data_IF_681615649026
#
_entry.id   IF_681615649026
#
_cell.length_a   1.000
_cell.length_b   1.000
_cell.length_c   1.000
_cell.angle_alpha   90.00
_cell.angle_beta   90.00
_cell.angle_gamma   90.00
#
_symmetry.space_group_name_H-M   'P 1'
#
loop_
_entity.id
_entity.type
_entity.pdbx_description
1 polymer ?
#
# COMPACT_ATOMS: atom_id res chain seq x y z
N UNK A 1 6.63 31.22 12.68
CA UNK A 1 5.29 31.80 12.43
C UNK A 1 4.65 29.87 12.00
N UNK A 2 4.19 29.07 12.61
CA UNK A 2 3.22 28.09 12.27
C UNK A 2 1.92 28.89 11.42
N UNK A 3 1.84 28.50 9.95
CA UNK A 3 0.67 29.14 9.53
C UNK A 3 -0.49 27.75 9.44
N UNK A 4 -1.80 28.75 10.44
CA UNK A 4 -2.62 27.67 10.63
C UNK A 4 -3.92 27.59 9.40
N UNK A 5 -4.38 26.50 9.27
CA UNK A 5 -5.42 26.44 8.01
C UNK A 5 -6.70 26.41 9.22
N UNK A 6 -7.52 27.83 8.61
CA UNK A 6 -8.64 28.38 9.09
C UNK A 6 -9.71 28.00 8.36
N UNK A 7 -10.93 27.39 8.69
CA UNK A 7 -12.12 26.89 7.71
C UNK A 7 -13.15 27.01 8.78
N UNK A 8 -14.61 27.30 8.14
CA UNK A 8 -15.92 26.69 8.83
C UNK A 8 -15.93 25.48 9.32
N UNK A 9 -16.28 25.50 10.62
CA UNK A 9 -16.26 23.59 11.24
C UNK A 9 -14.83 23.15 11.30
N UNK A 10 -13.77 23.63 11.88
CA UNK A 10 -12.19 23.07 12.00
C UNK A 10 -12.53 22.67 13.26
N UNK A 11 -12.64 23.23 14.26
CA UNK A 11 -12.91 22.75 15.75
C UNK A 11 -13.92 22.11 16.01
N UNK A 12 -15.14 21.85 15.23
CA UNK A 12 -16.35 20.84 15.61
C UNK A 12 -15.04 19.51 14.87
N UNK A 13 -14.60 19.43 13.95
CA UNK A 13 -14.13 18.18 12.83
C UNK A 13 -13.00 17.25 13.66
N UNK A 14 -11.80 18.56 14.43
CA UNK A 14 -10.93 18.08 15.35
C UNK A 14 -11.45 17.77 16.88
N UNK A 15 -12.68 18.16 16.99
CA UNK A 15 -13.21 17.81 18.42
C UNK A 15 -13.85 16.56 18.34
N UNK A 16 -14.48 16.39 17.50
CA UNK A 16 -15.29 14.92 17.10
C UNK A 16 -13.97 13.69 16.61
N UNK A 17 -12.84 13.91 15.53
CA UNK A 17 -11.89 12.40 16.20
C UNK A 17 -11.44 12.37 17.47
N UNK A 18 -11.26 13.46 18.10
CA UNK A 18 -10.49 13.34 19.27
C UNK A 18 -11.13 12.73 20.44
N UNK A 19 -12.78 12.83 20.46
CA UNK A 19 -13.62 11.92 20.93
C UNK A 19 -13.44 10.41 20.67
N UNK A 20 -13.83 10.55 19.06
CA UNK A 20 -13.91 8.95 18.46
C UNK A 20 -12.63 8.26 19.20
N UNK A 21 -11.72 8.96 19.37
CA UNK A 21 -10.03 8.05 19.96
C UNK A 21 -10.48 7.89 21.24
N UNK A 22 -10.86 8.80 22.15
CA UNK A 22 -10.85 8.72 23.32
C UNK A 22 -11.67 7.86 24.12
N UNK A 23 -12.82 7.75 23.23
CA UNK A 23 -14.38 6.87 23.17
C UNK A 23 -13.62 5.18 23.19
N UNK A 24 -12.76 4.57 22.38
CA UNK A 24 -12.10 3.87 21.95
C UNK A 24 -11.46 3.49 22.76
N UNK A 25 -10.58 4.86 23.46
CA UNK A 25 -9.20 4.19 24.77
C UNK A 25 -10.43 3.83 26.15
N UNK A 26 -11.84 4.12 26.28
CA UNK A 26 -12.40 4.16 27.23
C UNK A 26 -12.43 2.71 27.90
N UNK A 27 -12.21 1.87 26.89
CA UNK A 27 -12.90 0.34 26.98
C UNK A 27 -14.43 0.54 26.64
N UNK A 28 -14.79 -1.20 26.89
CA UNK A 28 -16.27 -1.25 27.32
C UNK A 28 -16.64 -0.71 29.27
N UNK A 29 -17.62 0.49 28.99
CA UNK A 29 -18.31 0.41 30.77
C UNK A 29 -18.38 -0.17 31.35
N UNK A 30 -18.28 -1.01 32.27
CA UNK A 30 -18.69 -2.10 33.15
C UNK A 30 -19.61 -0.83 33.45
N UNK A 31 -21.27 -1.71 33.31
CA UNK A 31 -22.41 -0.78 33.93
C UNK A 31 -21.29 -1.37 35.25
N UNK A 32 -22.28 -0.08 36.19
CA UNK A 32 -22.54 -0.67 37.96
C UNK A 32 -23.56 -1.97 38.01
N UNK A 33 -22.70 -2.75 37.58
CA UNK A 33 -23.65 -4.37 37.99
C UNK A 33 -23.05 -4.63 39.80
N UNK A 34 -23.61 -4.46 40.80
CA UNK A 34 -23.33 -5.13 42.40
C UNK A 34 -22.46 -6.10 42.19
N UNK A 35 -21.10 -5.87 43.08
CA UNK A 35 -20.30 -7.02 43.83
C UNK A 35 -21.11 -7.88 44.71
N UNK A 36 -21.23 -9.16 44.21
CA UNK A 36 -21.81 -10.34 45.10
C UNK A 36 -19.94 -11.04 44.87
N UNK A 37 -19.89 -11.73 46.16
CA UNK A 37 -18.82 -12.68 46.79
C UNK A 37 -17.95 -13.39 46.18
N UNK A 38 -16.69 -13.66 46.04
CA UNK A 38 -15.48 -14.22 46.17
C UNK A 38 -16.03 -15.86 45.71
N UNK A 39 -16.08 -16.23 45.48
CA UNK A 39 -15.85 -18.47 45.17
C UNK A 39 -14.53 -18.70 44.17
N UNK A 40 -13.44 -19.25 44.64
CA UNK A 40 -12.11 -19.80 44.13
C UNK A 40 -12.55 -20.74 42.88
N UNK A 41 -11.56 -20.98 42.28
CA UNK A 41 -10.85 -21.98 41.51
C UNK A 41 -11.43 -22.69 40.46
N UNK A 42 -10.22 -23.22 39.38
CA UNK A 42 -10.48 -23.61 38.38
C UNK A 42 -10.29 -23.13 36.65
N UNK A 43 -9.27 -23.68 36.52
CA UNK A 43 -8.57 -23.13 34.95
C UNK A 43 -9.54 -24.04 33.86
N UNK A 44 -9.89 -22.83 32.99
CA UNK A 44 -10.69 -22.95 32.01
C UNK A 44 -9.87 -22.09 30.52
N UNK A 45 -9.61 -22.58 29.12
CA UNK A 45 -9.76 -21.51 28.40
C UNK A 45 -10.60 -20.52 27.84
N UNK A 46 -9.79 -19.55 28.33
CA UNK A 46 -11.05 -18.01 27.99
C UNK A 46 -11.42 -17.75 26.67
N UNK A 47 -12.91 -17.73 26.68
CA UNK A 47 -13.75 -17.51 25.76
C UNK A 47 -13.97 -15.96 26.33
N UNK A 48 -13.66 -15.32 25.88
CA UNK A 48 -14.17 -13.93 26.64
C UNK A 48 -15.03 -13.19 25.47
N UNK A 49 -15.92 -13.79 25.74
CA UNK A 49 -17.18 -12.91 25.51
C UNK A 49 -17.08 -11.85 25.88
N UNK A 50 -16.62 -10.72 25.62
CA UNK A 50 -16.53 -9.57 25.88
C UNK A 50 -18.04 -8.46 25.67
N UNK A 51 -19.13 -8.51 25.58
CA UNK A 51 -20.04 -7.71 25.73
C UNK A 51 -19.53 -6.47 25.47
N UNK A 52 -19.44 -5.95 24.38
CA UNK A 52 -19.14 -4.74 23.70
C UNK A 52 -20.28 -3.53 23.84
N UNK A 53 -19.94 -2.69 24.81
CA UNK A 53 -21.12 -1.75 25.08
C UNK A 53 -22.33 -1.09 24.06
N UNK A 54 -23.39 -1.20 24.51
CA UNK A 54 -24.34 -0.18 23.42
C UNK A 54 -24.15 0.83 23.30
N UNK A 55 -23.95 1.44 21.58
CA UNK A 55 -23.59 2.63 21.27
C UNK A 55 -22.02 2.83 20.62
N UNK A 56 -21.17 1.80 20.68
CA UNK A 56 -19.86 2.00 20.00
C UNK A 56 -20.21 1.23 18.56
N UNK A 57 -19.36 1.63 17.35
CA UNK A 57 -18.94 0.81 16.34
C UNK A 57 -18.73 -0.63 16.34
N UNK A 58 -18.26 -1.03 15.88
CA UNK A 58 -18.33 -2.65 16.28
C UNK A 58 -18.17 -3.61 15.04
N UNK A 59 -17.79 -4.57 14.39
CA UNK A 59 -17.14 -5.22 13.55
C UNK A 59 -18.09 -6.58 13.44
N UNK A 60 -19.50 -6.84 12.51
CA UNK A 60 -20.18 -8.29 12.48
C UNK A 60 -19.86 -9.09 11.14
N UNK A 61 -19.22 -10.45 11.12
CA UNK A 61 -19.76 -11.10 9.59
C UNK A 61 -20.85 -11.19 9.33
N UNK A 62 -21.04 -12.16 7.83
CA UNK A 62 -22.02 -12.09 7.52
C UNK A 62 -23.44 -12.73 7.97
N UNK A 63 -22.96 -13.34 9.02
CA UNK A 63 -23.76 -14.39 9.92
C UNK A 63 -24.06 -13.29 11.52
N UNK A 64 -23.74 -12.22 11.23
CA UNK A 64 -24.41 -11.18 11.80
C UNK A 64 -24.33 -11.37 13.85
N UNK A 65 -22.65 -11.95 13.74
CA UNK A 65 -21.62 -12.43 14.89
C UNK A 65 -20.70 -11.25 15.13
N UNK A 66 -20.38 -10.64 16.09
CA UNK A 66 -19.48 -9.38 16.39
C UNK A 66 -18.40 -10.12 16.24
N UNK A 67 -17.45 -10.05 15.06
CA UNK A 67 -15.69 -10.53 15.16
C UNK A 67 -15.31 -9.26 15.46
N UNK A 68 -13.98 -10.00 16.27
CA UNK A 68 -12.75 -9.07 16.59
C UNK A 68 -11.82 -9.51 15.34
N UNK A 69 -11.16 -9.09 14.98
CA UNK A 69 -10.23 -9.09 13.80
C UNK A 69 -8.75 -9.32 14.51
N UNK A 70 -8.41 -10.99 13.91
CA UNK A 70 -6.65 -11.00 14.19
C UNK A 70 -5.91 -10.34 13.53
N UNK A 71 -4.80 -9.66 13.77
CA UNK A 71 -3.62 -8.54 13.83
C UNK A 71 -3.80 -9.73 11.97
N UNK A 72 -3.44 -9.05 11.27
CA UNK A 72 -2.77 -9.81 10.68
C UNK A 72 -3.92 -10.70 9.50
N UNK A 73 -5.05 -10.28 9.87
CA UNK A 73 -6.21 -11.20 8.68
C UNK A 73 -6.32 -9.70 7.46
N UNK A 74 -6.65 -10.65 6.77
CA UNK A 74 -7.23 -9.60 5.27
C UNK A 74 -8.49 -9.48 5.60
N UNK A 75 -8.80 -8.39 5.50
CA UNK A 75 -10.38 -7.78 5.76
C UNK A 75 -10.60 -6.87 5.03
N UNK A 76 -11.52 -7.01 4.11
CA UNK A 76 -12.60 -5.73 3.51
C UNK A 76 -14.22 -5.72 4.82
N UNK A 77 -13.80 -4.02 4.95
CA UNK A 77 -14.84 -3.84 5.93
C UNK A 77 -15.99 -2.84 4.84
N UNK A 78 -17.65 -3.29 5.25
CA UNK A 78 -18.71 -2.98 4.21
C UNK A 78 -19.22 -2.13 5.55
N UNK A 79 -18.81 -0.24 5.15
CA UNK A 79 -19.70 0.51 5.46
C UNK A 79 -19.18 1.72 5.59
N UNK A 80 -19.43 2.76 6.42
CA UNK A 80 -18.53 4.19 6.59
C UNK A 80 -17.54 4.02 7.02
N UNK A 81 -16.27 4.71 6.55
CA UNK A 81 -14.79 4.50 7.30
C UNK A 81 -14.78 5.25 8.32
N UNK A 82 -15.71 6.04 9.29
CA UNK A 82 -15.46 6.94 10.27
C UNK A 82 -15.50 5.73 11.23
N UNK A 83 -16.76 5.43 11.12
CA UNK A 83 -16.95 3.98 12.14
C UNK A 83 -16.26 3.15 11.90
N UNK A 84 -15.52 2.62 10.99
CA UNK A 84 -14.94 1.56 10.63
C UNK A 84 -13.94 2.06 11.27
N UNK A 85 -12.96 2.74 10.91
CA UNK A 85 -11.70 2.96 11.42
C UNK A 85 -11.62 3.39 13.01
N UNK A 86 -12.82 4.00 14.04
CA UNK A 86 -13.32 3.53 15.33
C UNK A 86 -13.04 2.61 15.93
N UNK A 87 -13.97 0.85 14.88
CA UNK A 87 -13.65 -0.18 15.88
C UNK A 87 -12.44 -0.85 14.78
N UNK A 88 -11.70 -0.39 14.57
CA UNK A 88 -10.51 -0.83 14.06
C UNK A 88 -9.14 -0.61 15.14
N UNK A 89 -9.85 0.67 16.22
CA UNK A 89 -8.58 0.71 17.00
C UNK A 89 -8.59 -0.29 18.49
N UNK A 90 -9.76 -0.75 18.15
CA UNK A 90 -10.00 -1.68 19.35
C UNK A 90 -8.12 -3.20 19.42
N UNK A 91 -8.08 -2.95 17.85
CA UNK A 91 -7.45 -4.60 17.69
C UNK A 91 -6.07 -3.85 16.80
N UNK A 92 -6.32 -2.64 16.48
CA UNK A 92 -4.51 -2.15 14.94
C UNK A 92 -4.41 -1.02 15.42
N UNK A 93 -4.39 -0.53 16.33
CA UNK A 93 -4.02 0.86 17.31
C UNK A 93 -2.43 0.72 17.21
N UNK A 94 -1.55 1.47 16.50
CA UNK A 94 -0.46 1.38 16.54
C UNK A 94 0.46 0.23 15.83
N UNK A 95 -0.75 -0.26 14.55
CA UNK A 95 0.35 -1.86 13.94
C UNK A 95 0.00 -1.68 12.41
N UNK A 96 -0.63 -0.57 11.95
CA UNK A 96 -0.30 -0.63 10.93
C UNK A 96 0.93 0.65 10.09
N UNK A 97 1.39 -0.33 9.23
CA UNK A 97 2.62 0.10 8.38
C UNK A 97 2.55 0.99 7.34
N UNK A 98 1.35 0.89 6.62
CA UNK A 98 1.35 1.74 5.83
C UNK A 98 0.10 1.81 5.58
N UNK A 99 -0.30 2.90 5.42
CA UNK A 99 -2.03 3.79 4.80
C UNK A 99 -1.84 4.23 3.70
N UNK A 100 -2.68 3.59 2.77
CA UNK A 100 -2.47 4.28 1.23
C UNK A 100 -3.87 4.81 1.57
N UNK A 101 -4.73 5.82 0.49
CA UNK A 101 -5.49 6.27 0.46
C UNK A 101 -6.14 7.18 -0.80
N UNK A 102 -6.85 7.16 -1.63
CA UNK A 102 -7.31 7.75 -2.62
C UNK A 102 -8.63 8.51 -2.40
N UNK A 103 -8.99 9.01 -1.67
CA UNK A 103 -10.12 10.24 -1.45
C UNK A 103 -11.00 10.56 -2.34
N UNK A 104 -12.24 10.58 -2.65
CA UNK A 104 -12.84 11.84 -3.38
C UNK A 104 -12.24 12.89 -3.52
N UNK A 105 -11.83 13.74 -5.18
CA UNK A 105 -11.19 14.04 -5.31
C UNK A 105 -12.12 15.88 -5.44
N UNK A 106 -13.21 15.54 -4.77
CA UNK A 106 -14.23 16.67 -4.76
C UNK A 106 -14.70 17.29 -5.94
N UNK A 107 -14.10 16.84 -6.99
CA UNK A 107 -14.47 17.20 -8.82
C UNK A 107 -15.91 17.41 -9.14
N UNK A 108 -16.60 16.95 -8.31
CA UNK A 108 -18.65 17.10 -8.65
C UNK A 108 -19.06 16.72 -10.24
N UNK A 109 -17.47 15.81 -10.48
CA UNK A 109 -18.00 15.08 -11.77
C UNK A 109 -18.99 13.57 -11.41
N UNK A 110 -20.06 13.47 -12.42
CA UNK A 110 -19.89 12.06 -12.58
C UNK A 110 -19.26 11.00 -12.79
N UNK A 111 -18.71 10.32 -11.63
CA UNK A 111 -18.02 8.97 -11.55
C UNK A 111 -18.74 7.68 -11.17
N UNK A 112 -18.50 6.18 -11.41
CA UNK A 112 -19.21 5.55 -10.58
C UNK A 112 -19.40 5.39 -9.20
N UNK A 113 -18.59 6.41 -8.70
CA UNK A 113 -19.17 6.25 -7.05
C UNK A 113 -19.26 7.86 -6.92
N UNK A 114 -19.64 8.78 -5.64
CA UNK A 114 -20.29 10.11 -5.58
C UNK A 114 -19.38 10.80 -5.07
N UNK A 115 -18.75 11.60 -5.90
CA UNK A 115 -17.75 12.79 -5.76
C UNK A 115 -18.02 13.87 -5.75
N UNK A 116 -18.29 14.51 -4.35
CA UNK A 116 -19.11 15.17 -3.64
C UNK A 116 -19.23 16.71 -4.22
N UNK A 117 -18.98 17.27 -4.97
CA UNK A 117 -18.47 18.33 -5.55
C UNK A 117 -18.49 19.66 -4.24
N UNK A 118 -18.32 19.19 -3.11
CA UNK A 118 -18.56 20.44 -1.74
C UNK A 118 -17.69 21.17 -1.65
N UNK A 119 -17.96 22.42 -1.26
CA UNK A 119 -16.59 23.18 -0.97
C UNK A 119 -15.16 22.77 -0.03
N UNK A 120 -14.22 23.85 -0.05
CA UNK A 120 -13.27 22.88 0.50
C UNK A 120 -13.36 22.84 2.29
N UNK A 121 -13.69 23.67 2.73
CA UNK A 121 -14.24 23.35 4.47
C UNK A 121 -14.77 22.06 4.22
N UNK A 122 -15.69 21.80 3.90
CA UNK A 122 -16.45 20.93 3.58
C UNK A 122 -16.06 19.03 3.77
N UNK A 123 -14.96 19.28 2.92
CA UNK A 123 -13.84 18.19 2.11
C UNK A 123 -12.71 18.27 3.21
N UNK A 124 -12.62 19.39 3.85
CA UNK A 124 -11.98 18.96 4.99
C UNK A 124 -12.12 19.00 6.30
N UNK A 125 -13.49 19.25 6.86
CA UNK A 125 -14.37 18.67 7.78
C UNK A 125 -14.81 17.04 8.06
N UNK A 126 -14.88 16.31 6.75
CA UNK A 126 -15.19 15.21 6.41
C UNK A 126 -13.56 14.26 6.95
N UNK A 127 -12.33 15.20 6.25
CA UNK A 127 -10.97 14.28 5.94
C UNK A 127 -10.45 14.27 7.34
N UNK A 128 -10.66 15.09 8.22
CA UNK A 128 -10.20 15.49 9.69
C UNK A 128 -9.84 14.06 10.83
N UNK A 129 -11.53 14.33 11.29
CA UNK A 129 -11.44 12.83 12.05
C UNK A 129 -10.96 11.35 11.52
N UNK A 130 -11.16 11.30 9.97
CA UNK A 130 -10.53 10.24 9.68
C UNK A 130 -9.08 10.14 9.53
N UNK A 131 -8.65 11.18 8.90
CA UNK A 131 -6.96 11.39 9.54
C UNK A 131 -6.45 11.07 10.78
N UNK A 132 -7.33 11.62 11.49
CA UNK A 132 -6.98 11.69 13.37
C UNK A 132 -6.66 10.31 13.40
N UNK A 133 -7.81 9.36 13.06
CA UNK A 133 -8.17 7.71 13.31
C UNK A 133 -6.78 7.21 12.09
N UNK A 134 -6.85 7.52 11.50
CA UNK A 134 -5.77 7.01 10.99
C UNK A 134 -4.58 6.73 11.23
N UNK A 135 -3.88 8.19 11.83
CA UNK A 135 -2.92 8.29 12.70
C UNK A 135 -2.31 7.51 13.81
N UNK A 136 -3.78 7.01 14.88
CA UNK A 136 -3.90 6.25 15.78
C UNK A 136 -3.37 5.22 15.22
N UNK A 137 -3.85 4.72 14.07
CA UNK A 137 -3.89 3.03 13.72
C UNK A 137 -2.24 2.91 13.37
N UNK A 138 -2.07 3.74 12.97
CA UNK A 138 0.03 3.35 12.08
C UNK A 138 0.55 3.38 13.54
N UNK A 139 1.62 2.60 12.91
CA UNK A 139 2.72 1.93 13.46
C UNK A 139 3.68 3.75 13.85
N UNK A 140 4.85 3.51 15.16
CA UNK A 140 5.66 4.72 14.90
C UNK A 140 6.42 5.34 13.75
N UNK A 141 6.24 4.27 13.36
CA UNK A 141 7.32 3.96 11.78
C UNK A 141 6.86 4.09 10.60
N UNK A 142 5.43 4.10 10.69
CA UNK A 142 3.84 3.79 10.07
C UNK A 142 4.21 5.08 8.96
N UNK A 143 3.72 4.73 7.65
CA UNK A 143 3.49 6.09 6.73
C UNK A 143 2.19 6.05 6.37
N UNK A 144 1.88 7.36 5.77
CA UNK A 144 0.63 7.87 5.14
C UNK A 144 0.89 8.32 3.61
N UNK A 145 0.19 7.68 2.63
CA UNK A 145 0.33 8.19 1.01
C UNK A 145 -1.10 8.78 1.08
N UNK A 146 -1.06 9.76 0.80
CA UNK A 146 -2.73 10.33 0.28
C UNK A 146 -2.34 10.66 -0.90
N UNK A 147 -3.30 10.31 -1.84
CA UNK A 147 -3.30 10.57 -3.53
C UNK A 147 -4.64 11.69 -3.73
N UNK A 148 -4.25 12.87 -4.34
CA UNK A 148 -5.33 13.85 -5.04
C UNK A 148 -4.72 14.39 -6.02
N UNK A 149 -5.70 14.76 -7.00
CA UNK A 149 -5.60 15.90 -8.00
C UNK A 149 -5.16 17.41 -7.36
N UNK A 150 -5.41 18.24 -8.22
CA UNK A 150 -5.00 19.82 -8.06
C UNK A 150 -5.53 20.51 -7.28
N UNK A 151 -7.45 19.79 -7.02
CA UNK A 151 -8.40 20.53 -6.59
C UNK A 151 -8.20 20.41 -5.36
N UNK A 152 -7.90 19.60 -4.08
CA UNK A 152 -7.88 19.11 -3.10
C UNK A 152 -6.17 19.33 -2.40
N UNK A 153 -5.34 18.90 -2.86
CA UNK A 153 -3.57 19.33 -2.69
C UNK A 153 -3.66 19.58 -1.86
N UNK A 154 -3.30 20.99 -2.21
CA UNK A 154 -2.96 21.96 -1.29
C UNK A 154 -3.57 22.13 -0.23
N UNK A 155 -5.06 22.05 0.18
CA UNK A 155 -5.44 21.96 1.32
C UNK A 155 -5.24 20.51 2.17
N UNK A 156 -5.38 19.90 1.82
CA UNK A 156 -4.54 18.26 2.64
C UNK A 156 -3.38 18.64 2.90
N UNK A 157 -2.55 19.34 2.23
CA UNK A 157 -1.31 19.05 2.41
C UNK A 157 -1.37 19.82 3.91
N UNK A 158 -1.74 21.26 4.05
CA UNK A 158 -1.94 21.93 5.19
C UNK A 158 -2.85 21.06 6.12
N UNK A 159 -3.59 20.56 6.00
CA UNK A 159 -4.36 19.52 6.97
C UNK A 159 -3.34 18.73 7.60
N UNK A 160 -2.71 17.87 6.61
CA UNK A 160 -1.23 17.33 7.31
C UNK A 160 -0.34 17.44 7.79
N UNK A 161 -0.04 18.92 7.59
CA UNK A 161 1.07 19.63 8.57
C UNK A 161 0.14 19.53 10.04
N UNK A 162 -1.15 19.99 9.84
CA UNK A 162 -1.57 20.64 11.51
C UNK A 162 -2.19 18.88 12.03
N UNK A 163 -1.98 17.89 11.30
CA UNK A 163 -2.32 16.14 12.09
C UNK A 163 -0.98 15.62 12.62
N UNK A 164 -0.29 15.67 11.67
CA UNK A 164 0.60 14.71 11.59
C UNK A 164 2.18 15.57 11.99
N UNK A 165 1.96 16.71 12.27
CA UNK A 165 3.29 17.74 12.06
C UNK A 165 4.08 18.01 11.07
N UNK A 166 4.55 19.58 10.71
CA UNK A 166 5.02 19.66 9.77
C UNK A 166 6.12 18.77 9.27
N UNK A 167 7.47 18.85 10.75
CA UNK A 167 8.59 17.74 10.42
C UNK A 167 8.16 16.37 10.38
N UNK A 168 6.89 16.03 10.14
CA UNK A 168 6.90 14.36 9.87
C UNK A 168 6.14 14.15 8.31
N UNK A 169 5.98 15.69 7.37
CA UNK A 169 6.27 15.76 6.47
C UNK A 169 6.90 15.14 5.44
N UNK A 170 7.22 14.25 4.89
CA UNK A 170 8.35 13.41 4.38
C UNK A 170 8.14 13.92 2.63
N UNK A 171 7.67 14.67 2.19
CA UNK A 171 7.33 15.52 0.63
C UNK A 171 6.14 15.05 -0.21
N UNK A 172 5.82 15.55 -1.45
CA UNK A 172 4.84 15.17 -2.19
C UNK A 172 5.69 14.21 -3.57
N UNK A 173 5.33 13.03 -3.98
CA UNK A 173 5.25 12.07 -4.98
C UNK A 173 4.79 12.43 -5.78
N UNK A 174 5.16 12.32 -7.45
CA UNK A 174 4.07 13.41 -8.52
C UNK A 174 3.93 11.57 -9.16
N UNK A 175 2.58 11.65 -9.01
CA UNK A 175 2.34 10.19 -10.08
C UNK A 175 2.02 11.40 -11.34
N UNK A 176 2.84 10.25 -12.27
CA UNK A 176 2.48 10.69 -13.84
C UNK A 176 1.54 9.39 -14.38
N UNK A 177 0.39 9.79 -14.57
CA UNK A 177 -0.86 9.14 -14.62
C UNK A 177 -0.98 9.21 -16.35
N UNK A 178 -0.72 9.97 -17.15
CA UNK A 178 -0.30 10.26 -18.69
C UNK A 178 0.31 10.27 -19.86
N UNK A 179 0.64 9.59 -20.60
CA UNK A 179 1.98 10.52 -21.78
C UNK A 179 2.22 11.54 -22.27
N UNK A 180 0.94 12.23 -22.68
CA UNK A 180 0.38 13.71 -23.12
C UNK A 180 -0.76 13.26 -23.72
N UNK A 181 -0.79 14.02 -24.65
CA UNK A 181 -1.98 14.74 -25.44
C UNK A 181 -3.18 15.12 -24.88
N UNK A 182 -4.37 15.97 -25.43
CA UNK A 182 -5.40 15.93 -25.35
C UNK A 182 -5.63 17.71 -25.60
N UNK A 183 -7.05 18.20 -25.63
CA UNK A 183 -7.09 18.90 -25.88
C UNK A 183 -7.53 20.58 -24.70
N UNK A 184 -6.47 20.63 -24.04
CA UNK A 184 -6.45 21.90 -23.24
C UNK A 184 -6.63 22.58 -23.51
N UNK A 185 -7.43 23.85 -22.74
CA UNK A 185 -7.43 25.61 -23.03
C UNK A 185 -6.06 25.57 -23.06
N UNK A 186 -4.96 25.21 -21.95
CA UNK A 186 -3.75 26.54 -20.96
C UNK A 186 -2.39 24.98 -21.01
N UNK A 187 -3.11 24.00 -20.86
CA UNK A 187 -2.26 22.71 -20.40
C UNK A 187 -2.56 21.61 -19.87
N UNK A 188 -2.37 20.41 -20.31
CA UNK A 188 -2.86 18.82 -20.15
C UNK A 188 -2.18 18.83 -19.21
N UNK A 189 -3.19 18.26 -18.01
CA UNK A 189 -2.76 17.72 -16.76
C UNK A 189 -2.61 16.54 -16.82
N UNK A 190 -1.15 16.11 -16.15
CA UNK A 190 -1.01 14.94 -16.97
C UNK A 190 -0.39 14.10 -15.69
N UNK A 191 -0.78 14.19 -14.15
CA UNK A 191 -0.14 13.55 -12.88
C UNK A 191 -1.19 14.19 -11.91
N UNK A 192 -1.01 13.40 -10.98
CA UNK A 192 -1.46 13.85 -9.53
C UNK A 192 -0.52 13.98 -8.36
N UNK A 193 -0.87 13.77 -7.24
CA UNK A 193 0.11 13.91 -6.16
C UNK A 193 -0.24 13.19 -4.90
N UNK A 194 0.87 12.81 -4.74
CA UNK A 194 0.52 11.57 -3.45
C UNK A 194 1.48 12.60 -2.16
N UNK A 195 0.64 13.04 -1.41
CA UNK A 195 1.48 13.60 -0.07
C UNK A 195 1.82 12.59 1.01
N UNK A 196 3.02 12.66 1.37
CA UNK A 196 3.24 11.70 2.31
C UNK A 196 3.65 12.57 3.68
N UNK A 197 3.44 11.57 4.89
CA UNK A 197 3.37 11.60 6.19
C UNK A 197 3.87 10.59 6.64
N UNK A 198 4.82 10.57 7.77
CA UNK A 198 4.81 9.47 8.92
C UNK A 198 4.26 10.25 9.68
N UNK A 199 4.02 8.95 11.07
CA UNK A 199 3.68 8.68 12.44
C UNK A 199 4.58 9.91 13.09
N UNK A 200 6.02 9.33 12.77
CA UNK A 200 7.22 9.75 13.15
C UNK A 200 8.12 9.58 12.17
N UNK A 201 8.48 10.91 11.46
CA UNK A 201 9.42 11.16 10.40
C UNK A 201 10.93 10.33 11.32
N UNK A 202 11.55 10.38 12.52
CA UNK A 202 12.39 9.74 12.91
C UNK A 202 12.98 8.51 12.87
N UNK A 203 11.74 7.69 12.87
CA UNK A 203 11.98 6.26 12.58
C UNK A 203 11.38 5.71 11.49
N UNK A 204 10.79 5.88 10.44
CA UNK A 204 10.94 5.96 9.35
C UNK A 204 12.30 5.64 8.20
N UNK A 205 12.46 4.25 7.84
CA UNK A 205 13.71 3.94 6.65
C UNK A 205 13.44 4.95 5.31
N UNK A 206 14.18 4.71 4.64
CA UNK A 206 14.32 5.02 3.03
C UNK A 206 13.38 4.28 2.36
N UNK A 207 12.50 4.80 1.61
CA UNK A 207 11.54 4.70 0.52
C UNK A 207 12.66 3.78 -0.44
N UNK A 208 12.33 2.52 -0.22
CA UNK A 208 13.05 2.10 -1.59
C UNK A 208 12.22 0.98 -2.69
N UNK A 209 12.90 0.98 -3.67
CA UNK A 209 12.84 0.60 -4.87
C UNK A 209 13.44 -0.58 -5.21
N UNK A 210 13.03 -1.78 -6.71
CA UNK A 210 14.04 -2.08 -6.63
C UNK A 210 15.10 -1.64 -7.56
N UNK A 211 15.70 -2.42 -7.66
CA UNK A 211 17.30 -1.74 -8.58
C UNK A 211 16.78 -1.98 -10.00
N UNK A 212 16.63 -1.38 -10.88
CA UNK A 212 16.54 -1.51 -11.70
C UNK A 212 18.37 -1.59 -12.64
N UNK A 213 18.18 -2.64 -12.79
CA UNK A 213 19.55 -3.43 -13.06
C UNK A 213 19.45 -3.94 -14.18
N UNK A 214 20.43 -4.23 -15.19
CA UNK A 214 20.49 -5.53 -16.44
C UNK A 214 20.92 -7.13 -15.32
N UNK A 215 20.25 -7.08 -14.40
CA UNK A 215 20.82 -7.99 -13.61
C UNK A 215 19.70 -8.72 -13.65
N UNK A 216 20.10 -10.30 -13.57
CA UNK A 216 19.24 -11.30 -13.93
C UNK A 216 18.68 -11.61 -12.95
N UNK A 217 17.22 -12.42 -12.56
CA UNK A 217 16.92 -12.65 -11.34
C UNK A 217 17.24 -14.31 -11.66
N UNK A 218 18.08 -15.01 -10.40
CA UNK A 218 18.81 -16.61 -10.72
C UNK A 218 18.58 -17.34 -9.13
N UNK A 219 18.14 -18.65 -9.64
CA UNK A 219 18.07 -18.88 -8.16
C UNK A 219 19.59 -19.86 -8.12
N UNK A 220 20.23 -19.64 -6.92
CA UNK A 220 21.78 -20.06 -6.32
C UNK A 220 21.13 -20.38 -5.36
N UNK A 221 22.23 -21.63 -5.37
CA UNK A 221 21.95 -22.42 -4.02
C UNK A 221 20.46 -22.43 -2.95
N UNK A 222 19.31 -22.33 -4.01
CA UNK A 222 18.27 -22.48 -3.59
C UNK A 222 17.60 -20.96 -3.21
N UNK A 223 18.16 -20.08 -3.34
CA UNK A 223 17.70 -18.23 -2.67
C UNK A 223 17.74 -17.64 -4.08
N UNK A 224 16.82 -16.62 -4.07
CA UNK A 224 16.74 -15.70 -5.18
C UNK A 224 17.64 -14.58 -5.38
N UNK A 225 18.31 -14.68 -6.44
CA UNK A 225 19.77 -13.55 -6.43
C UNK A 225 19.31 -12.78 -7.55
N UNK A 226 19.72 -11.50 -7.76
CA UNK A 226 20.37 -10.69 -8.75
C UNK A 226 21.28 -10.71 -9.03
N UNK A 227 21.62 -11.06 -10.22
CA UNK A 227 22.93 -11.80 -11.36
C UNK A 227 23.29 -10.49 -12.33
N UNK A 228 24.45 -9.95 -12.01
CA UNK A 228 24.81 -8.60 -12.55
C UNK A 228 26.28 -9.64 -13.19
N UNK A 229 26.26 -9.79 -14.68
CA UNK A 229 27.07 -10.19 -15.17
C UNK A 229 28.22 -9.51 -16.15
N UNK A 230 28.18 -7.76 -16.19
CA UNK A 230 28.91 -6.56 -16.39
C UNK A 230 29.73 -5.80 -15.25
N UNK A 231 30.41 -6.48 -14.38
CA UNK A 231 30.60 -5.76 -13.23
C UNK A 231 31.96 -5.68 -13.33
N UNK A 232 32.89 -6.14 -14.25
CA UNK A 232 34.63 -5.63 -14.51
C UNK A 232 34.57 -5.25 -15.95
N UNK A 233 34.89 -3.64 -16.44
CA UNK A 233 34.85 -3.38 -17.82
C UNK A 233 36.68 -2.92 -17.61
N UNK A 234 37.31 -3.10 -19.33
CA UNK A 234 38.45 -3.07 -19.49
C UNK A 234 38.57 -1.49 -19.69
N UNK A 235 38.01 -0.75 -20.30
CA UNK A 235 38.16 0.40 -19.93
C UNK A 235 36.76 1.52 -19.95
N UNK A 236 36.50 2.59 -19.67
CA UNK A 236 35.44 3.29 -19.73
C UNK A 236 35.49 3.92 -21.38
N UNK A 237 33.87 3.90 -22.02
CA UNK A 237 33.56 5.05 -23.27
C UNK A 237 32.90 4.62 -23.86
N UNK A 238 32.42 5.05 -24.78
CA UNK A 238 30.92 4.50 -25.91
C UNK A 238 32.32 3.12 -26.54
N UNK A 239 31.30 2.02 -26.77
CA UNK A 239 31.55 1.18 -27.17
C UNK A 239 30.79 0.65 -28.27
N UNK A 240 30.78 0.09 -29.42
CA UNK A 240 29.92 -0.63 -30.54
C UNK A 240 29.65 -1.92 -30.12
N UNK A 241 28.04 -2.60 -30.13
CA UNK A 241 27.18 -3.31 -29.91
C UNK A 241 28.21 -4.23 -30.74
N UNK A 242 28.21 -5.34 -29.31
CA UNK A 242 28.60 -6.81 -29.18
C UNK A 242 30.56 -6.47 -29.26
N UNK A 243 31.53 -5.11 -28.67
CA UNK A 243 32.92 -5.68 -28.41
C UNK A 243 32.58 -6.19 -27.34
N UNK A 244 33.69 -6.86 -26.45
CA UNK A 244 33.99 -7.31 -25.87
C UNK A 244 35.06 -6.37 -24.91
N UNK A 245 34.03 -5.96 -23.68
CA UNK A 245 34.21 -5.07 -22.77
C UNK A 245 34.89 -5.75 -21.59
N UNK A 246 33.86 -6.68 -20.72
CA UNK A 246 34.00 -7.36 -19.80
C UNK A 246 35.58 -7.76 -19.37
N UNK A 247 36.09 -7.56 -18.93
CA UNK A 247 37.12 -7.58 -18.10
C UNK A 247 37.10 -9.30 -17.55
N UNK A 248 37.69 -10.29 -18.16
CA UNK A 248 37.90 -11.52 -16.82
C UNK A 248 39.03 -11.13 -16.35
N UNK A 249 38.16 -12.13 -15.47
CA UNK A 249 38.93 -12.53 -14.13
C UNK A 249 40.66 -12.75 -13.90
N UNK A 250 41.15 -13.54 -15.53
CA UNK A 250 42.43 -14.15 -15.49
C UNK A 250 43.32 -13.04 -15.98
N UNK A 251 42.51 -12.25 -16.43
CA UNK A 251 42.70 -10.53 -16.99
C UNK A 251 43.11 -9.25 -16.43
N UNK A 252 42.73 -9.94 -15.14
CA UNK A 252 42.72 -8.35 -14.33
C UNK A 252 44.06 -7.38 -13.74
N UNK A 253 45.33 -8.65 -13.92
CA UNK A 253 46.49 -7.85 -13.41
C UNK A 253 47.00 -7.64 -14.28
N UNK A 254 46.77 -7.79 -15.83
CA UNK A 254 47.39 -7.15 -16.98
C UNK A 254 47.24 -5.70 -16.88
N UNK A 255 45.59 -5.88 -16.48
CA UNK A 255 45.12 -4.58 -17.79
C UNK A 255 44.37 -3.39 -15.95
N UNK A 256 44.15 -3.78 -14.67
CA UNK A 256 44.20 -2.81 -13.37
C UNK A 256 44.61 -3.60 -12.13
N UNK A 257 45.68 -4.01 -12.75
CA UNK A 257 46.88 -4.17 -11.82
C UNK A 257 46.53 -5.20 -10.54
N UNK A 258 47.23 -5.41 -9.59
CA UNK A 258 47.82 -6.78 -8.60
C UNK A 258 46.53 -6.18 -7.39
N UNK A 259 46.12 -4.46 -7.14
CA UNK A 259 45.50 -4.05 -6.27
C UNK A 259 43.76 -4.43 -6.68
N UNK A 260 43.60 -4.39 -8.08
CA UNK A 260 42.52 -4.93 -7.87
C UNK A 260 41.90 -6.05 -8.12
N UNK A 261 42.56 -6.99 -8.29
CA UNK A 261 42.49 -8.53 -8.28
C UNK A 261 42.41 -8.71 -6.65
N UNK A 262 43.27 -8.14 -5.91
CA UNK A 262 42.97 -8.40 -4.63
C UNK A 262 42.09 -7.87 -3.96
N UNK A 263 41.26 -6.67 -4.20
CA UNK A 263 39.91 -6.48 -4.24
C UNK A 263 38.16 -7.10 -4.67
N UNK A 264 38.94 -7.33 -6.08
CA UNK A 264 37.87 -8.93 -6.10
C UNK A 264 37.78 -10.22 -5.19
N UNK A 265 39.00 -10.79 -5.15
CA UNK A 265 39.19 -11.98 -4.46
C UNK A 265 38.85 -11.70 -3.01
N UNK A 266 38.89 -10.24 -2.70
CA UNK A 266 38.11 -10.38 -1.01
C UNK A 266 36.84 -10.74 -1.36
N UNK A 267 35.94 -9.75 -2.69
CA UNK A 267 34.52 -9.66 -2.87
C UNK A 267 34.28 -11.23 -3.21
N UNK A 268 34.66 -12.06 -3.41
CA UNK A 268 34.92 -13.65 -4.01
C UNK A 268 34.99 -14.37 -2.54
N UNK A 269 35.86 -14.08 -1.54
CA UNK A 269 35.74 -14.82 -0.20
C UNK A 269 34.61 -14.50 0.89
N UNK A 270 34.26 -13.18 0.23
CA UNK A 270 32.58 -12.96 0.97
C UNK A 270 31.40 -13.18 0.50
N UNK A 271 31.59 -13.70 -0.93
CA UNK A 271 30.24 -14.25 -1.53
C UNK A 271 29.80 -13.02 -2.14
N UNK A 272 30.15 -12.06 -2.34
CA UNK A 272 29.31 -10.63 -2.67
C UNK A 272 29.43 -11.07 -4.53
N UNK A 273 30.75 -11.50 -5.20
CA UNK A 273 31.03 -12.27 -6.12
C UNK A 273 31.05 -13.58 -6.32
N UNK A 274 30.82 -14.10 -7.85
CA UNK A 274 31.19 -15.36 -7.92
C UNK A 274 31.82 -15.22 -9.25
N UNK A 275 32.35 -16.58 -9.71
CA UNK A 275 32.79 -17.12 -11.44
C UNK A 275 32.38 -17.48 -12.18
N UNK A 276 32.17 -17.11 -13.10
CA UNK A 276 30.75 -18.02 -14.44
C UNK A 276 32.09 -18.24 -15.53
N UNK A 277 32.13 -19.23 -15.76
CA UNK A 277 32.59 -19.69 -17.22
C UNK A 277 32.14 -19.02 -17.62
N UNK A 278 32.96 -18.44 -19.41
CA UNK A 278 32.62 -17.15 -20.06
C UNK A 278 33.48 -17.62 -21.06
N UNK A 279 32.62 -17.51 -22.59
CA UNK A 279 33.61 -18.34 -23.60
C UNK A 279 33.97 -19.21 -23.99
N UNK A 280 34.71 -19.71 -24.33
CA UNK A 280 35.39 -21.03 -25.06
C UNK A 280 36.72 -21.32 -24.41
N UNK A 281 36.84 -20.08 -24.27
CA UNK A 281 38.96 -20.06 -23.82
C UNK A 281 39.13 -20.30 -22.19
N UNK A 282 37.78 -21.13 -21.52
CA UNK A 282 38.50 -21.13 -20.33
C UNK A 282 38.35 -20.17 -19.04
N UNK A 283 37.85 -18.93 -19.14
CA UNK A 283 38.34 -18.00 -19.07
C UNK A 283 36.59 -17.62 -17.69
N UNK A 284 36.91 -16.99 -17.07
CA UNK A 284 35.42 -16.60 -15.83
C UNK A 284 35.45 -15.38 -16.00
N UNK A 285 33.96 -14.69 -15.91
CA UNK A 285 33.33 -13.80 -15.51
C UNK A 285 33.12 -13.37 -14.14
N UNK A 286 33.71 -12.10 -13.82
CA UNK A 286 33.00 -11.30 -12.49
C UNK A 286 31.60 -11.35 -12.44
N UNK A 287 31.21 -11.67 -11.69
CA UNK A 287 29.81 -11.46 -11.44
C UNK A 287 29.16 -11.17 -10.36
N UNK A 288 28.47 -10.01 -10.21
CA UNK A 288 27.92 -9.46 -8.47
C UNK A 288 26.95 -10.51 -8.31
N UNK A 289 26.46 -11.08 -7.38
CA UNK A 289 25.25 -11.81 -6.78
C UNK A 289 25.02 -10.89 -5.73
N UNK A 290 23.33 -10.42 -5.68
CA UNK A 290 22.78 -9.71 -4.34
C UNK A 290 21.77 -10.64 -3.91
N UNK A 291 21.55 -11.19 -2.76
CA UNK A 291 20.00 -11.56 -2.37
C UNK A 291 19.09 -10.41 -2.88
N UNK A 292 17.83 -11.03 -3.82
CA UNK A 292 16.87 -10.47 -4.46
C UNK A 292 16.32 -9.33 -3.21
N UNK A 293 15.89 -9.93 -1.73
CA UNK A 293 15.44 -8.76 -0.96
C UNK A 293 16.40 -8.09 -0.46
N UNK A 294 17.80 -7.86 -0.79
CA UNK A 294 18.98 -6.87 -0.27
C UNK A 294 18.98 -6.09 -1.55
N UNK A 295 18.29 -6.37 -2.99
CA UNK A 295 19.03 -5.29 -4.14
C UNK A 295 17.93 -4.13 -4.08
N UNK A 296 18.01 -3.09 -3.33
CA UNK A 296 17.38 -2.01 -3.58
C UNK A 296 17.91 -1.07 -4.14
N UNK A 297 17.06 0.01 -4.39
CA UNK A 297 17.14 1.65 -4.59
C UNK A 297 16.13 2.71 -3.83
N UNK A 298 17.21 3.68 -3.52
CA UNK A 298 15.97 4.75 -3.40
C UNK A 298 15.22 5.22 -4.12
N UNK A 299 13.30 5.09 -4.12
CA UNK A 299 12.84 5.54 -4.65
C UNK A 299 12.83 6.94 -5.02
N UNK A 300 12.44 6.76 -6.75
CA UNK A 300 12.43 8.60 -7.15
C UNK A 300 11.13 9.07 -6.87
N UNK A 301 10.86 10.71 -6.63
CA UNK A 301 9.53 11.45 -6.49
C UNK A 301 8.88 11.47 -7.60
N UNK A 302 9.16 11.05 -9.07
CA UNK A 302 8.40 10.94 -9.84
C UNK A 302 8.01 9.54 -10.10
N UNK A 303 6.55 9.20 -10.22
CA UNK A 303 6.54 7.51 -10.61
C UNK A 303 5.53 7.70 -11.51
N UNK A 304 5.90 7.17 -12.88
CA UNK A 304 5.21 6.74 -13.88
C UNK A 304 4.22 5.30 -14.08
N UNK A 305 2.96 5.65 -13.63
CA UNK A 305 2.10 4.38 -13.69
C UNK A 305 1.07 4.69 -14.44
N UNK A 306 0.91 4.09 -15.53
CA UNK A 306 -0.06 4.12 -16.37
C UNK A 306 -1.05 3.07 -16.76
N UNK A 307 -2.57 3.42 -16.79
CA UNK A 307 -4.01 2.77 -17.35
C UNK A 307 -4.40 1.84 -16.10
N UNK A 308 -4.74 2.29 -14.79
CA UNK A 308 -5.26 1.46 -13.97
C UNK A 308 -6.30 0.29 -14.58
N UNK A 309 -7.00 0.73 -15.70
CA UNK A 309 -8.29 -0.33 -16.62
C UNK A 309 -7.65 -1.17 -17.09
N UNK A 310 -6.11 -1.36 -17.50
CA UNK A 310 -5.66 -2.46 -17.83
C UNK A 310 -5.47 -4.15 -16.59
N UNK A 311 -5.57 -3.22 -15.32
CA UNK A 311 -5.43 -4.04 -14.48
C UNK A 311 -6.97 -4.86 -13.93
N UNK A 312 -7.96 -4.07 -14.41
CA UNK A 312 -8.99 -4.57 -14.20
C UNK A 312 -9.19 -5.69 -16.17
N UNK A 313 -8.65 -5.85 -16.91
CA UNK A 313 -9.25 -6.44 -18.09
C UNK A 313 -8.52 -7.96 -17.63
N UNK A 314 -7.49 -8.48 -17.10
CA UNK A 314 -7.43 -9.68 -17.38
C UNK A 314 -8.15 -10.53 -15.98
N UNK A 315 -8.60 -9.86 -14.95
CA UNK A 315 -9.72 -9.89 -14.10
C UNK A 315 -11.21 -10.03 -14.64
N UNK A 316 -11.07 -10.00 -15.79
CA UNK A 316 -12.49 -10.07 -16.37
C UNK A 316 -13.43 -9.32 -16.09
N UNK A 317 -12.88 -7.54 -15.09
CA UNK A 317 -13.52 -6.59 -14.65
C UNK A 317 -13.48 -5.45 -15.57
N UNK A 318 -12.77 -5.23 -16.77
CA UNK A 318 -12.60 -3.98 -17.75
C UNK A 318 -14.12 -3.35 -17.50
N UNK A 319 -13.98 -2.08 -17.55
CA UNK A 319 -14.91 -0.92 -17.63
C UNK A 319 -15.87 -1.10 -16.95
N UNK A 320 -15.86 -1.76 -15.85
CA UNK A 320 -16.71 -2.13 -14.65
C UNK A 320 -16.97 -0.49 -13.76
N UNK A 321 -15.03 -0.08 -13.26
CA UNK A 321 -15.40 0.92 -12.26
C UNK A 321 -14.50 1.60 -12.92
N UNK A 322 -14.97 3.05 -12.93
CA UNK A 322 -14.35 4.13 -13.18
C UNK A 322 -12.83 4.61 -12.88
N UNK A 323 -12.00 4.87 -13.53
CA UNK A 323 -10.22 5.42 -12.79
C UNK A 323 -9.78 4.50 -11.94
N UNK A 324 -10.07 3.39 -12.24
CA UNK A 324 -8.75 2.41 -10.91
C UNK A 324 -7.64 2.87 -10.80
N UNK A 325 -7.15 2.98 -9.92
CA UNK A 325 -5.62 3.43 -9.72
C UNK A 325 -4.35 2.18 -10.62
N UNK A 326 -3.29 2.31 -10.77
CA UNK A 326 -2.79 0.99 -11.00
C UNK A 326 -2.07 0.39 -10.23
N UNK A 327 -2.02 -0.88 -10.06
CA UNK A 327 -1.73 -1.34 -9.43
C UNK A 327 0.01 -1.82 -9.32
N UNK A 328 0.17 -1.26 -9.80
CA UNK A 328 2.02 -0.79 -10.07
C UNK A 328 2.29 0.37 -9.24
N UNK A 329 1.55 1.23 -9.20
CA UNK A 329 1.72 2.52 -8.40
C UNK A 329 1.88 2.24 -6.79
N UNK A 330 0.47 1.88 -6.40
CA UNK A 330 -0.22 1.25 -5.00
C UNK A 330 1.16 0.15 -4.54
N UNK A 331 1.22 -0.83 -5.20
CA UNK A 331 2.47 -2.02 -4.79
C UNK A 331 4.33 -1.35 -4.95
N UNK A 332 4.51 -0.13 -5.49
CA UNK A 332 5.99 0.37 -5.98
C UNK A 332 5.59 1.35 -4.40
N UNK A 333 4.58 2.25 -4.41
CA UNK A 333 4.31 2.52 -2.72
C UNK A 333 4.66 1.87 -1.37
N UNK A 334 3.26 0.86 -1.32
CA UNK A 334 3.76 -0.22 0.09
C UNK A 334 4.88 -0.99 -0.27
N UNK A 335 6.07 -1.43 -1.44
CA UNK A 335 6.72 -2.14 -1.35
C UNK A 335 8.23 -1.12 -0.72
N UNK A 336 7.51 0.18 -0.92
CA UNK A 336 8.73 0.78 -0.87
C UNK A 336 9.26 0.93 0.90
N UNK A 337 7.97 0.55 1.54
CA UNK A 337 8.28 1.04 3.19
C UNK A 337 8.13 -0.26 3.64
N UNK A 338 7.90 -1.64 2.95
CA UNK A 338 7.58 -3.00 3.12
C UNK A 338 8.44 -3.80 3.09
N UNK A 339 10.03 -3.02 2.08
CA UNK A 339 10.88 -4.11 1.59
C UNK A 339 11.99 -4.87 2.41
N UNK A 340 11.97 -4.48 4.20
CA UNK A 340 12.45 -5.27 4.89
C UNK A 340 11.08 -5.57 5.95
N UNK A 341 10.03 -5.10 5.65
CA UNK A 341 8.59 -5.72 6.74
C UNK A 341 8.07 -6.44 6.18
N UNK A 342 8.25 -7.73 5.25
CA UNK A 342 7.56 -8.01 4.45
C UNK A 342 5.78 -8.46 5.33
N UNK A 343 5.80 -8.43 6.50
CA UNK A 343 4.68 -9.30 7.10
C UNK A 343 3.45 -8.08 7.77
N UNK A 344 3.89 -6.58 7.19
CA UNK A 344 3.21 -6.01 7.72
C UNK A 344 1.69 -5.17 7.32
N UNK A 345 1.21 -4.62 7.65
CA UNK A 345 -0.22 -4.32 7.66
C UNK A 345 -0.60 -3.24 6.68
N UNK A 346 -1.76 -3.33 5.77
CA UNK A 346 -1.69 -2.36 4.78
C UNK A 346 -3.50 -1.71 5.15
N UNK A 347 -3.15 -0.39 5.34
CA UNK A 347 -4.87 -0.15 5.49
C UNK A 347 -5.10 1.07 4.02
N UNK A 348 -6.55 0.74 3.54
CA UNK A 348 -7.24 1.89 2.50
C UNK A 348 -8.19 1.88 3.03
N UNK A 349 -8.75 2.67 3.64
CA UNK A 349 -9.99 3.53 3.82
C UNK A 349 -11.01 3.90 2.81
N UNK A 350 -10.49 3.99 1.80
CA UNK A 350 -11.48 4.54 0.78
C UNK A 350 -11.26 3.35 -0.85
N UNK A 351 -11.30 2.18 -0.34
CA UNK A 351 -10.89 0.85 -1.14
C UNK A 351 -11.25 0.97 -2.54
N UNK A 352 -12.07 1.94 -3.03
CA UNK A 352 -12.66 2.32 -4.43
C UNK A 352 -13.11 0.40 -4.69
N UNK A 353 -12.37 0.38 -6.08
CA UNK A 353 -12.31 -0.81 -6.77
C UNK A 353 -11.39 -2.01 -6.03
N UNK A 354 -10.74 -1.87 -5.05
CA UNK A 354 -10.11 -2.72 -4.32
C UNK A 354 -8.22 -2.81 -5.08
N UNK A 355 -7.92 -2.25 -5.40
CA UNK A 355 -6.70 -1.75 -6.19
C UNK A 355 -5.64 -2.63 -5.37
N UNK A 356 -5.71 -1.94 -3.80
CA UNK A 356 -4.41 -1.63 -2.65
C UNK A 356 -4.70 -3.30 -2.38
N UNK A 357 -5.68 -4.17 -2.22
CA UNK A 357 -5.41 -5.39 -2.41
C UNK A 357 -4.75 -6.38 -2.78
N UNK A 358 -5.38 -6.26 -4.68
CA UNK A 358 -4.28 -6.58 -5.53
C UNK A 358 -3.10 -6.19 -5.21
N UNK A 359 -2.46 -4.83 -5.43
CA UNK A 359 -1.27 -4.60 -4.93
C UNK A 359 -0.41 -5.37 -4.00
N UNK A 360 -1.05 -5.81 -2.65
CA UNK A 360 -0.78 -5.98 -1.60
C UNK A 360 -0.02 -7.62 -2.13
N UNK A 361 -1.31 -8.75 -2.73
CA UNK A 361 -1.21 -10.00 -2.76
C UNK A 361 0.13 -9.55 -4.11
N UNK A 362 0.23 -8.96 -5.19
CA UNK A 362 1.39 -9.00 -6.30
C UNK A 362 2.66 -8.37 -5.41
N UNK A 363 2.54 -8.13 -4.31
CA UNK A 363 4.15 -7.69 -3.95
C UNK A 363 4.89 -8.98 -2.65
N UNK A 364 3.60 -9.62 -2.42
CA UNK A 364 3.82 -11.07 -1.48
C UNK A 364 4.24 -11.73 -2.56
N UNK A 365 3.30 -12.03 -3.70
CA UNK A 365 4.18 -12.74 -5.08
C UNK A 365 5.55 -12.61 -5.36
N UNK A 366 5.49 -11.59 -4.87
CA UNK A 366 7.11 -10.79 -5.90
C UNK A 366 8.15 -11.65 -4.79
N UNK A 367 8.60 -10.99 -3.66
CA UNK A 367 9.23 -11.16 -2.93
C UNK A 367 8.79 -12.37 -1.37
N UNK A 368 7.51 -13.15 -2.05
CA UNK A 368 7.18 -14.18 -0.70
C UNK A 368 7.07 -13.77 0.61
N UNK A 369 6.36 -12.08 0.79
CA UNK A 369 5.91 -11.59 1.58
C UNK A 369 4.48 -12.37 2.23
N UNK A 370 4.27 -11.99 3.37
CA UNK A 370 2.81 -11.83 4.18
C UNK A 370 2.20 -10.55 4.55
N UNK A 371 2.40 -9.61 3.83
CA UNK A 371 1.72 -8.43 4.20
C UNK A 371 0.25 -9.30 4.27
N UNK A 372 -0.50 -8.22 4.92
CA UNK A 372 -1.91 -8.29 5.22
C UNK A 372 -2.26 -6.86 4.92
N UNK A 373 -3.95 -6.81 4.07
CA UNK A 373 -4.70 -5.37 3.80
C UNK A 373 -5.82 -5.28 4.96
N UNK A 374 -6.05 -3.90 5.26
CA UNK A 374 -7.20 -3.88 5.83
C UNK A 374 -7.86 -2.93 4.63
N UNK A 375 -8.98 -3.48 3.78
CA UNK A 375 -9.94 -2.58 3.55
C UNK A 375 -11.35 -1.80 4.15
N UNK A 376 -11.80 -0.15 3.76
CA UNK A 376 -12.63 -0.09 3.82
C UNK A 376 -13.48 0.58 2.59
N UNK A 377 -14.82 0.04 2.44
CA UNK A 377 -15.26 0.80 1.19
C UNK A 377 -17.10 0.27 1.63
N UNK A 378 -17.38 1.71 1.46
CA UNK A 378 -19.02 2.29 1.44
C UNK A 378 -20.00 1.43 0.15
N UNK A 379 -20.97 0.76 0.80
CA UNK A 379 -21.56 -0.49 -0.18
C UNK A 379 -22.77 0.88 -1.11
N UNK A 380 -22.05 1.85 -1.74
CA UNK A 380 -22.39 2.50 -2.77
C UNK A 380 -22.95 1.97 -3.79
N UNK A 381 -23.92 2.33 -4.43
CA UNK A 381 -24.67 2.27 -5.67
C UNK A 381 -23.68 2.19 -6.49
N UNK A 382 -23.10 0.87 -7.49
CA UNK A 382 -22.25 0.77 -8.46
C UNK A 382 -23.04 1.78 -9.76
N UNK A 383 -22.20 2.22 -10.21
CA UNK A 383 -22.99 3.77 -11.33
C UNK A 383 -22.29 3.02 -12.54
N UNK A 384 -22.31 2.24 -13.38
CA UNK A 384 -21.94 1.82 -14.41
C UNK A 384 -22.22 1.47 -15.80
N UNK A 385 -22.57 1.50 -16.68
CA UNK A 385 -23.50 1.00 -17.73
C UNK A 385 -22.72 -0.19 -17.89
N UNK A 386 -21.66 -0.68 -17.87
CA UNK A 386 -20.96 -1.77 -17.92
C UNK A 386 -21.16 -3.21 -16.71
N UNK A 387 -21.32 -2.41 -15.92
CA UNK A 387 -21.80 -3.45 -14.44
C UNK A 387 -22.50 -5.05 -14.89
N UNK A 388 -23.55 -4.97 -15.83
CA UNK A 388 -24.46 -6.06 -16.21
C UNK A 388 -23.86 -7.18 -17.02
N UNK A 389 -22.10 -6.42 -17.67
CA UNK A 389 -21.53 -7.66 -18.44
C UNK A 389 -20.55 -8.09 -18.44
N UNK A 390 -20.64 -8.28 -16.76
CA UNK A 390 -19.55 -9.11 -15.94
C UNK A 390 -19.88 -10.61 -16.09
N UNK A 391 -19.35 -11.41 -17.47
CA UNK A 391 -19.16 -12.38 -17.31
C UNK A 391 -18.51 -13.58 -15.92
N UNK A 392 -19.16 -13.99 -15.30
CA UNK A 392 -18.47 -14.87 -14.22
C UNK A 392 -17.66 -15.67 -14.96
N UNK A 393 -16.02 -16.37 -14.04
CA UNK A 393 -15.24 -17.13 -14.92
C UNK A 393 -16.45 -18.37 -14.88
N UNK A 394 -17.42 -18.80 -14.01
CA UNK A 394 -18.19 -19.62 -14.22
C UNK A 394 -19.17 -20.05 -15.08
N UNK A 395 -19.09 -19.36 -16.27
CA UNK A 395 -20.43 -19.18 -17.02
C UNK A 395 -21.58 -18.57 -17.00
N UNK A 396 -21.77 -18.15 -15.88
CA UNK A 396 -22.80 -17.44 -15.63
C UNK A 396 -22.97 -15.97 -16.16
N UNK A 397 -23.93 -15.45 -17.21
CA UNK A 397 -24.18 -14.44 -17.67
C UNK A 397 -24.80 -13.34 -16.98
N UNK A 398 -25.05 -13.29 -15.76
CA UNK A 398 -25.65 -12.49 -14.43
C UNK A 398 -24.99 -12.02 -13.61
N UNK A 399 -23.83 -11.81 -13.54
CA UNK A 399 -23.15 -11.21 -11.73
C UNK A 399 -22.87 -9.29 -11.94
N UNK A 400 -24.07 -9.16 -11.55
CA UNK A 400 -24.86 -7.65 -11.16
C UNK A 400 -23.89 -8.00 -9.88
N UNK A 401 -22.73 -6.66 -10.11
CA UNK A 401 -22.26 -6.01 -8.75
C UNK A 401 -23.52 -4.78 -8.41
N UNK A 402 -24.04 -4.74 -7.46
CA UNK A 402 -25.25 -3.30 -6.99
C UNK A 402 -24.34 -3.04 -6.46
N UNK A 403 -23.18 -3.14 -5.92
CA UNK A 403 -22.75 -1.73 -4.80
C UNK A 403 -20.88 -1.82 -5.29
N UNK A 404 -19.77 -1.00 -4.84
CA UNK A 404 -18.92 -0.86 -4.95
C UNK A 404 -18.17 -2.01 -3.81
N UNK A 405 -18.39 -2.03 -2.89
CA UNK A 405 -17.67 -3.04 -2.13
C UNK A 405 -17.59 -4.32 -2.24
N UNK A 406 -19.56 -4.92 -3.16
CA UNK A 406 -19.11 -6.13 -3.71
C UNK A 406 -18.27 -6.44 -5.38
N UNK A 407 -18.10 -5.20 -6.08
CA UNK A 407 -17.03 -5.28 -6.67
C UNK A 407 -15.17 -5.43 -6.25
N UNK A 408 -15.21 -4.45 -4.89
CA UNK A 408 -14.29 -4.81 -4.38
C UNK A 408 -13.60 -6.33 -3.79
N UNK A 409 -14.59 -6.67 -3.25
CA UNK A 409 -14.96 -8.36 -2.88
C UNK A 409 -14.37 -9.42 -3.95
N UNK A 410 -14.77 -9.35 -5.39
CA UNK A 410 -14.84 -9.84 -6.48
C UNK A 410 -13.35 -9.47 -6.79
N UNK A 411 -12.77 -8.84 -6.86
CA UNK A 411 -11.82 -8.26 -7.39
C UNK A 411 -10.46 -8.59 -6.11
N UNK A 412 -10.98 -8.73 -5.05
CA UNK A 412 -10.05 -9.31 -4.18
C UNK A 412 -9.81 -10.96 -4.29
N UNK A 413 -11.25 -11.76 -4.43
CA UNK A 413 -11.09 -13.19 -4.95
C UNK A 413 -10.42 -13.46 -6.18
N UNK A 414 -10.61 -12.66 -7.12
CA UNK A 414 -9.95 -12.59 -8.51
C UNK A 414 -8.78 -12.43 -8.83
N UNK A 415 -8.22 -11.44 -7.83
CA UNK A 415 -6.90 -10.98 -7.81
C UNK A 415 -6.06 -12.25 -7.36
N UNK A 416 -6.75 -13.15 -5.94
CA UNK A 416 -6.28 -13.83 -5.38
C UNK A 416 -6.01 -15.30 -6.24
N UNK A 417 -6.88 -15.55 -7.07
CA UNK A 417 -6.15 -16.90 -8.15
C UNK A 417 -5.27 -16.63 -8.75
N UNK A 418 -4.88 -15.76 -9.14
CA UNK A 418 -3.57 -14.67 -9.96
C UNK A 418 -2.22 -14.73 -9.19
N UNK A 419 -2.33 -13.95 -7.81
CA UNK A 419 -1.77 -13.93 -6.55
C UNK A 419 -1.05 -14.33 -6.15
N UNK A 420 -2.31 -15.33 -5.40
CA UNK A 420 -1.89 -15.45 -3.67
C UNK A 420 -3.45 -16.90 -4.21
N UNK A 421 -3.33 -17.57 -4.64
CA UNK A 421 -4.01 -19.24 -4.83
C UNK A 421 -4.34 -19.39 -3.32
N UNK A 422 -5.53 -20.02 -2.96
CA UNK A 422 -6.15 -19.73 -1.42
C UNK A 422 -6.02 -18.89 -0.68
N UNK A 423 -5.47 -17.61 -1.07
CA UNK A 423 -5.70 -16.34 0.14
C UNK A 423 -7.30 -16.27 0.33
N UNK A 424 -7.54 -16.42 1.98
CA UNK A 424 -8.71 -15.87 2.18
C UNK A 424 -8.70 -14.42 2.61
N UNK A 425 -10.00 -14.09 2.55
CA UNK A 425 -10.08 -12.20 3.47
C UNK A 425 -11.55 -12.73 4.03
N UNK A 426 -11.74 -11.59 5.62
CA UNK A 426 -12.57 -11.89 6.16
C UNK A 426 -13.96 -10.53 5.38
N UNK A 427 -14.72 -10.94 5.44
CA UNK A 427 -15.63 -9.55 5.07
C UNK A 427 -16.62 -9.62 6.15
N UNK A 428 -16.41 -8.00 6.46
CA UNK A 428 -17.66 -7.47 7.62
C UNK A 428 -17.72 -6.52 7.38
N UNK A 429 -19.16 -6.12 8.24
CA UNK A 429 -20.24 -5.10 8.38
C UNK A 429 -19.31 -4.07 9.35
N UNK A 430 -19.74 -3.04 9.58
CA UNK A 430 -19.43 -1.83 10.31
C UNK A 430 -20.89 -1.38 10.95
N UNK A 431 -21.34 -1.67 12.21
CA UNK A 431 -22.49 -1.63 12.74
C UNK A 431 -22.27 -0.47 14.29
N UNK A 432 -23.12 0.88 13.87
CA UNK A 432 -23.17 1.86 14.63
C UNK A 432 -23.76 2.02 15.93
#
# INVERSE_FOLDING_TARGET
MTTVLEWPGKVAAFALGRRLIADAEAGPSLGDGERGPESHLGGGALEREGRLGEGRPHLRDGEGVTHVPALHENLLVVGDNLPALQALLATHRGRVKVVYIDPPYNTGNAHTYKDHGHDHASWLSFMTPRLLLARELMREDGVLFLHLDDKESAWAQLLGHEIFGEDNSLGTLIHQRAKGGGNARSFVRGHDYVHVWARDAGRVGPFLTEKKSPAKLEVIDGRRMLVETDVLRAGFGRYARGSERRLMYEDIVAVKGEKKLAEVDAKLASGEYILRPWGTEGKHAVVRVTPAEKASSKMYSIIKALGGQNDLEPLGLGGVFSYPKPVELVKALVASQTFFDPDAIVLDFFAGSGTTAQAVMAANERDEGSRSFVLVQTPEPLRSKNAKAVVTASGSSDAEFPTISELTAERIRRAADIHSPGLSFTQLEVIE
#
